data_IF_121496956789
#
_entry.id   IF_121496956789
#
_cell.length_a   1.000
_cell.length_b   1.000
_cell.length_c   1.000
_cell.angle_alpha   90.00
_cell.angle_beta   90.00
_cell.angle_gamma   90.00
#
_symmetry.space_group_name_H-M   'P 1'
#
loop_
_entity.id
_entity.type
_entity.pdbx_description
1 polymer ?
#
# COMPACT_ATOMS: atom_id res chain seq x y z
N UNK A 1 -14.68 10.43 6.88
CA UNK A 1 -15.26 9.29 5.93
C UNK A 1 -16.05 10.06 5.26
N UNK A 2 -17.40 10.51 5.20
CA UNK A 2 -18.03 11.35 4.30
C UNK A 2 -17.79 12.16 3.76
N UNK A 3 -17.03 12.85 3.77
CA UNK A 3 -16.17 14.26 2.80
C UNK A 3 -14.79 13.99 1.79
N UNK A 4 -14.60 12.35 2.30
CA UNK A 4 -12.85 11.89 1.29
C UNK A 4 -13.42 10.27 0.64
N UNK A 5 -14.77 9.93 0.87
CA UNK A 5 -15.00 8.79 0.45
C UNK A 5 -16.32 9.31 -0.45
N UNK A 6 -17.12 10.48 -0.44
CA UNK A 6 -18.56 10.54 -0.87
C UNK A 6 -19.51 9.34 -0.70
N UNK A 7 -19.34 8.41 0.10
CA UNK A 7 -19.74 6.89 -0.38
C UNK A 7 -19.49 6.06 -1.07
N UNK A 8 -18.08 6.48 -1.70
CA UNK A 8 -17.44 5.52 -3.16
C UNK A 8 -16.34 4.70 -2.20
N UNK A 9 -16.70 3.55 -1.98
CA UNK A 9 -15.92 2.58 -1.41
C UNK A 9 -14.41 2.30 -2.75
N UNK A 10 -14.55 2.30 -3.88
CA UNK A 10 -13.14 2.82 -4.66
C UNK A 10 -12.40 3.86 -4.39
N UNK A 11 -12.48 4.81 -3.52
CA UNK A 11 -12.07 6.19 -3.13
C UNK A 11 -11.11 5.13 -1.91
N UNK A 12 -11.85 4.74 -0.98
CA UNK A 12 -11.64 4.32 0.62
C UNK A 12 -10.75 3.08 -0.14
N UNK A 13 -10.98 2.36 -1.20
CA UNK A 13 -9.70 0.53 -1.11
C UNK A 13 -9.02 1.77 -1.83
N UNK A 14 -8.93 2.90 -2.52
CA UNK A 14 -7.57 3.50 -3.59
C UNK A 14 -6.57 4.11 -2.27
N UNK A 15 -7.35 5.01 -1.34
CA UNK A 15 -6.81 5.22 -0.28
C UNK A 15 -6.14 3.85 0.67
N UNK A 16 -6.51 3.18 1.19
CA UNK A 16 -5.94 1.87 1.79
C UNK A 16 -4.67 1.68 1.08
N UNK A 17 -4.82 1.49 0.07
CA UNK A 17 -3.69 0.63 -0.49
C UNK A 17 -2.43 1.83 -0.62
N UNK A 18 -2.81 3.05 -1.23
CA UNK A 18 -1.70 4.38 -0.78
C UNK A 18 -1.01 4.79 -0.25
N UNK A 19 -1.66 4.65 1.07
CA UNK A 19 -1.32 5.15 2.84
C UNK A 19 -0.30 3.85 2.84
N UNK A 20 -1.25 2.50 3.06
CA UNK A 20 -0.08 1.40 3.14
C UNK A 20 0.99 1.12 2.52
N UNK A 21 1.08 1.91 1.52
CA UNK A 21 2.35 1.71 0.66
C UNK A 21 3.47 2.78 1.24
N UNK A 22 3.02 3.84 1.54
CA UNK A 22 4.21 4.87 1.78
C UNK A 22 4.16 4.29 3.38
N UNK A 23 3.26 3.91 4.33
CA UNK A 23 3.88 3.28 5.53
C UNK A 23 4.67 2.22 5.38
N UNK A 24 4.31 1.46 4.35
CA UNK A 24 5.61 -0.05 4.31
C UNK A 24 7.01 0.78 3.98
N UNK A 25 7.34 2.00 2.98
CA UNK A 25 8.33 2.86 3.46
C UNK A 25 8.96 3.17 4.33
N UNK A 26 8.26 3.36 5.56
CA UNK A 26 8.62 3.75 6.70
C UNK A 26 8.44 2.33 8.19
N UNK A 27 8.46 1.18 7.67
CA UNK A 27 8.13 0.69 8.49
C UNK A 27 8.28 -0.91 7.53
N UNK A 28 8.37 -1.83 8.66
CA UNK A 28 8.84 -3.00 7.85
C UNK A 28 7.48 -3.96 7.59
N UNK A 29 6.84 -4.61 6.46
CA UNK A 29 6.33 -4.83 5.99
C UNK A 29 4.85 -5.54 6.96
N UNK A 30 5.59 -6.42 7.63
CA UNK A 30 4.69 -6.94 8.65
C UNK A 30 4.30 -6.03 9.94
N UNK A 31 4.45 -5.00 10.00
CA UNK A 31 4.31 -4.20 11.25
C UNK A 31 3.35 -3.43 10.68
N UNK A 32 3.47 -2.75 9.23
CA UNK A 32 2.52 -2.32 8.68
C UNK A 32 1.27 -2.70 7.85
N UNK A 33 1.37 -3.97 8.16
CA UNK A 33 0.20 -4.72 8.10
C UNK A 33 -0.83 -5.24 9.03
N UNK A 34 0.01 -4.98 10.28
CA UNK A 34 -0.92 -5.52 11.32
C UNK A 34 -1.52 -4.14 11.82
N UNK A 35 -0.60 -2.80 11.96
CA UNK A 35 -1.66 -1.95 11.78
C UNK A 35 -2.65 -1.08 10.86
N UNK A 36 -2.34 -1.47 9.48
CA UNK A 36 -3.58 -1.24 8.31
C UNK A 36 -4.60 -2.51 8.35
N UNK A 37 -4.40 -3.40 8.59
CA UNK A 37 -5.62 -4.20 9.20
C UNK A 37 -6.78 -4.17 9.51
N UNK A 38 -6.49 -3.81 11.07
CA UNK A 38 -7.38 -2.69 11.56
C UNK A 38 -8.60 -1.55 11.19
N UNK A 39 -7.68 -1.13 10.25
CA UNK A 39 -8.29 0.46 9.68
C UNK A 39 -8.79 0.05 8.23
N UNK A 40 -8.44 -1.06 7.64
CA UNK A 40 -9.14 -1.62 6.78
C UNK A 40 -10.22 -2.22 6.98
N UNK A 41 -10.36 -3.03 7.95
CA UNK A 41 -11.58 -3.66 8.20
C UNK A 41 -12.63 -2.60 8.78
N UNK A 42 -12.65 -1.59 9.68
CA UNK A 42 -13.15 -0.47 10.08
C UNK A 42 -14.03 0.21 9.09
N UNK A 43 -13.22 0.46 7.92
CA UNK A 43 -13.01 1.42 6.89
C UNK A 43 -14.08 0.82 6.14
N UNK A 44 -13.86 -0.91 5.41
CA UNK A 44 -14.62 -1.80 4.76
C UNK A 44 -16.27 -1.90 5.31
N UNK A 45 -16.39 -1.73 6.84
CA UNK A 45 -17.47 -1.79 7.71
C UNK A 45 -18.54 -0.37 7.32
N UNK A 46 -17.78 0.61 7.48
CA UNK A 46 -18.41 2.18 7.28
C UNK A 46 -18.66 2.25 6.22
N UNK A 47 -18.09 1.67 5.02
CA UNK A 47 -18.61 1.97 3.52
C UNK A 47 -19.80 0.75 2.97
N UNK A 48 -19.70 -0.39 3.76
CA UNK A 48 -20.63 -1.44 3.74
C UNK A 48 -20.28 -2.44 2.08
N UNK A 49 -18.89 -2.40 2.16
CA UNK A 49 -17.96 -3.11 1.08
C UNK A 49 -17.57 -4.33 2.00
N UNK A 50 -17.03 -5.05 0.78
CA UNK A 50 -16.62 -6.26 1.15
C UNK A 50 -14.97 -6.01 1.60
N UNK A 51 -14.67 -6.32 2.79
CA UNK A 51 -13.68 -6.85 3.87
C UNK A 51 -12.50 -7.45 3.13
N UNK A 52 -12.61 -8.48 2.18
CA UNK A 52 -11.84 -8.73 2.21
C UNK A 52 -10.87 -8.27 0.78
N UNK A 53 -11.75 -7.26 -0.36
CA UNK A 53 -11.44 -6.29 -1.07
C UNK A 53 -9.56 -5.14 -0.39
N UNK A 54 -10.18 -4.66 0.79
CA UNK A 54 -9.54 -3.50 1.94
C UNK A 54 -8.56 -4.65 2.43
N UNK A 55 -8.64 -5.86 2.33
CA UNK A 55 -7.35 -6.56 3.00
C UNK A 55 -6.40 -6.81 2.49
N UNK A 56 -7.06 -7.37 1.18
CA UNK A 56 -6.23 -7.68 -0.11
C UNK A 56 -5.22 -6.04 -0.31
N UNK A 57 -5.90 -4.90 -0.69
CA UNK A 57 -5.42 -3.76 -0.63
C UNK A 57 -4.37 -3.32 0.34
N UNK A 58 -4.23 -3.93 1.54
CA UNK A 58 -3.53 -3.88 2.38
C UNK A 58 -2.36 -4.73 2.28
N UNK A 59 -2.71 -5.94 1.66
CA UNK A 59 -1.47 -7.10 1.88
C UNK A 59 -0.51 -6.05 0.75
N UNK A 60 -1.53 -6.03 -0.42
CA UNK A 60 -0.78 -5.71 -1.56
C UNK A 60 0.32 -3.98 -0.99
N UNK A 61 -0.42 -3.13 -0.71
CA UNK A 61 0.42 -2.52 -0.37
C UNK A 61 1.50 -2.19 0.86
N UNK A 62 1.36 -3.18 1.85
CA UNK A 62 2.33 -3.68 2.71
C UNK A 62 3.30 -3.98 2.05
N UNK A 63 3.47 -4.95 1.03
CA UNK A 63 4.28 -5.37 0.07
C UNK A 63 5.34 -4.41 -0.57
N UNK A 64 4.98 -3.54 -1.07
CA UNK A 64 5.26 -2.31 -1.86
C UNK A 64 6.59 -1.25 -0.41
N UNK A 65 7.40 -1.81 -0.33
CA UNK A 65 8.73 -0.77 0.29
C UNK A 65 9.58 -0.38 -0.74
N UNK A 66 9.55 0.40 -1.69
CA UNK A 66 10.47 0.75 -2.54
C UNK A 66 10.83 2.46 -2.59
N UNK A 67 10.39 2.91 -1.79
CA UNK A 67 10.44 4.40 -1.71
C UNK A 67 11.44 4.54 -0.65
N UNK A 68 12.34 3.55 -0.17
CA UNK A 68 13.15 4.16 0.95
C UNK A 68 14.19 2.70 1.29
N UNK A 69 15.23 2.62 1.45
CA UNK A 69 16.07 1.41 1.57
C UNK A 69 15.83 0.72 3.39
N UNK A 70 15.10 1.38 4.13
CA UNK A 70 14.46 1.02 5.69
C UNK A 70 13.39 0.19 5.41
N UNK A 71 12.56 0.23 4.26
CA UNK A 71 10.97 -0.05 4.10
C UNK A 71 11.14 -1.79 4.65
N UNK A 72 12.36 -2.57 3.71
CA UNK A 72 12.72 -3.59 3.45
C UNK A 72 14.01 -4.17 3.59
N UNK A 73 14.65 -5.09 4.52
CA UNK A 73 15.96 -5.42 4.99
C UNK A 73 16.99 -6.34 3.52
N UNK A 74 16.65 -5.78 2.68
CA UNK A 74 16.90 -6.71 1.53
C UNK A 74 17.62 -5.15 0.48
N UNK A 75 16.51 -4.42 0.85
CA UNK A 75 16.61 -2.94 0.53
C UNK A 75 17.94 -2.34 1.08
N UNK A 76 18.21 -2.45 2.38
CA UNK A 76 19.78 -2.10 3.05
C UNK A 76 20.10 -2.59 2.96
N UNK A 77 20.40 -3.91 2.57
CA UNK A 77 21.70 -5.25 2.71
C UNK A 77 22.43 -4.33 1.34
N UNK A 78 21.79 -3.84 -0.06
CA UNK A 78 22.24 -4.02 -1.00
C UNK A 78 22.73 -2.39 -1.38
N UNK A 79 22.51 -1.51 -0.03
CA UNK A 79 23.12 -0.05 -0.42
C UNK A 79 24.30 0.13 -0.55
N UNK A 80 25.24 -0.55 0.45
CA UNK A 80 26.35 -0.78 0.69
C UNK A 80 27.16 -1.60 -0.80
N UNK A 81 27.10 -2.76 -0.37
CA UNK A 81 27.56 -3.35 -1.80
C UNK A 81 27.08 -3.10 -3.49
N UNK A 82 26.20 -2.50 -3.57
CA UNK A 82 25.16 -2.19 -4.61
C UNK A 82 25.69 -0.83 -5.13
N UNK A 83 26.22 -0.48 -4.29
CA UNK A 83 26.75 1.44 -5.03
C UNK A 83 25.75 2.02 -4.91
N UNK A 84 24.58 1.70 -4.29
CA UNK A 84 23.16 2.60 -4.16
C UNK A 84 23.36 3.91 -3.30
N UNK A 85 22.77 4.94 -3.35
CA UNK A 85 22.73 6.06 -2.38
C UNK A 85 20.73 6.29 -2.22
N UNK A 86 20.99 6.54 -0.87
CA UNK A 86 19.01 6.70 -0.45
C UNK A 86 18.45 6.83 -1.45
N UNK A 87 18.71 8.66 -1.96
CA UNK A 87 18.18 9.29 -3.00
C UNK A 87 17.91 8.44 -4.44
N UNK A 88 18.63 7.05 -4.88
CA UNK A 88 18.09 6.61 -5.66
C UNK A 88 17.08 5.78 -5.81
N UNK A 89 16.79 5.37 -4.66
CA UNK A 89 15.12 4.21 -3.95
C UNK A 89 13.79 5.44 -4.59
N UNK A 90 14.12 6.81 -4.33
CA UNK A 90 12.55 7.46 -4.33
C UNK A 90 12.41 7.26 -6.09
N UNK A 91 13.48 7.57 -6.64
CA UNK A 91 13.52 7.91 -8.16
C UNK A 91 13.18 7.14 -9.12
N UNK A 92 13.50 5.48 -8.36
CA UNK A 92 12.57 4.51 -9.20
C UNK A 92 11.68 3.60 -8.28
N UNK A 93 11.83 4.11 -7.17
CA UNK A 93 10.52 3.45 -6.15
C UNK A 93 8.86 4.31 -6.47
N UNK A 94 8.94 5.29 -6.74
CA UNK A 94 7.79 6.32 -7.06
C UNK A 94 7.54 6.10 -8.52
N UNK A 95 7.80 5.62 -9.42
CA UNK A 95 7.53 5.15 -11.37
C UNK A 95 6.89 3.74 -10.63
N UNK A 96 7.16 3.04 -9.42
CA UNK A 96 7.13 1.35 -9.89
C UNK A 96 5.68 1.65 -8.53
N UNK A 97 5.53 2.24 -7.47
CA UNK A 97 4.21 2.52 -6.93
C UNK A 97 3.13 3.20 -7.47
N UNK A 98 3.23 3.83 -8.20
CA UNK A 98 2.52 4.06 -9.25
C UNK A 98 2.02 3.31 -10.21
N UNK A 99 2.40 2.63 -10.89
CA UNK A 99 2.61 1.71 -11.31
C UNK A 99 1.50 0.32 -10.65
N UNK A 100 1.93 -0.29 -9.47
CA UNK A 100 1.57 -1.05 -8.66
C UNK A 100 0.25 -0.68 -8.61
N UNK A 101 0.02 0.78 -8.05
CA UNK A 101 -0.88 1.45 -7.86
C UNK A 101 -2.85 1.26 -9.10
N UNK A 102 -1.89 1.90 -10.28
CA UNK A 102 -2.79 1.56 -11.49
C UNK A 102 -2.68 0.14 -11.82
N UNK A 103 -2.40 -1.52 -11.34
CA UNK A 103 -2.65 -2.51 -11.96
C UNK A 103 -3.74 -2.93 -10.50
N UNK A 104 -3.09 -2.69 -9.47
CA UNK A 104 -4.10 -3.33 -8.34
C UNK A 104 -5.33 -2.94 -8.14
N UNK A 105 -5.25 -1.58 -8.01
CA UNK A 105 -6.70 -0.93 -8.03
C UNK A 105 -8.02 -1.32 -8.86
N UNK A 106 -7.54 -2.02 -10.28
CA UNK A 106 -8.36 -2.08 -11.13
C UNK A 106 -8.75 -3.62 -10.89
N UNK A 107 -7.53 -4.31 -10.29
CA UNK A 107 -7.22 -6.25 -10.18
C UNK A 107 -8.38 -6.41 -8.96
N UNK A 108 -8.23 -5.13 -7.85
CA UNK A 108 -9.05 -5.47 -6.85
C UNK A 108 -10.60 -5.22 -7.07
N UNK A 109 -10.95 -4.50 -7.74
CA UNK A 109 -11.84 -4.09 -8.18
C UNK A 109 -13.02 -5.17 -8.96
N UNK A 110 -12.10 -6.09 -9.86
CA UNK A 110 -12.51 -7.15 -10.68
C UNK A 110 -12.80 -8.76 -10.32
N UNK A 111 -11.79 -8.76 -9.00
CA UNK A 111 -11.57 -10.03 -8.04
C UNK A 111 -12.96 -9.98 -7.19
N UNK A 112 -12.64 -8.79 -6.32
CA UNK A 112 -13.96 -8.43 -5.31
C UNK A 112 -14.47 -7.14 -5.31
N UNK A 113 -15.35 -7.87 -6.36
CA UNK A 113 -16.72 -6.58 -5.94
C UNK A 113 -17.08 -5.86 -4.94
N UNK A 114 -16.76 -4.62 -4.60
CA UNK A 114 -17.24 -3.59 -3.46
C UNK A 114 -18.66 -3.91 -3.06
#
# INVERSE_FOLDING_TARGET
LDNVAQGNAVVGLSLILVVTMFLSDLMNNAATAAVMCPIALGTAAALGASPDAFLMAVAIGASCAFLTPIGHQNNTLILGPGGFRFGDYWRLGLPLEALVAAVSIPMLLLIWPL
#
